data_IF_918602389162
#
_entry.id   IF_918602389162
#
_cell.length_a   1.000
_cell.length_b   1.000
_cell.length_c   1.000
_cell.angle_alpha   90.00
_cell.angle_beta   90.00
_cell.angle_gamma   90.00
#
_symmetry.space_group_name_H-M   'P 1'
#
loop_
_entity.id
_entity.type
_entity.pdbx_description
1 polymer ?
#
# COMPACT_ATOMS: atom_id res chain seq x y z
N UNK A 1 67.98 -35.14 -2.54
CA UNK A 1 67.74 -35.40 -1.07
C UNK A 1 65.99 -35.62 -0.98
N UNK A 2 65.78 -37.01 -1.93
CA UNK A 2 65.38 -38.24 -1.19
C UNK A 2 64.93 -38.82 0.11
N UNK A 3 63.81 -38.57 0.44
CA UNK A 3 63.50 -39.07 1.77
C UNK A 3 62.12 -40.05 1.75
N UNK A 4 62.02 -41.02 1.50
CA UNK A 4 61.24 -42.08 0.67
C UNK A 4 60.02 -43.12 2.34
N UNK A 5 59.13 -43.14 2.10
CA UNK A 5 58.34 -44.60 2.43
C UNK A 5 57.83 -44.01 4.15
N UNK A 6 57.16 -44.31 4.71
CA UNK A 6 56.07 -45.61 4.92
C UNK A 6 55.19 -45.10 4.68
N UNK A 7 54.19 -46.59 4.00
CA UNK A 7 52.58 -46.89 4.22
C UNK A 7 52.32 -47.67 4.99
N UNK A 8 50.82 -47.03 5.94
CA UNK A 8 50.56 -48.58 5.98
C UNK A 8 48.85 -47.90 6.51
N UNK A 9 47.86 -47.78 5.98
CA UNK A 9 46.32 -48.88 5.97
C UNK A 9 45.49 -49.02 7.11
N UNK A 10 44.69 -48.61 6.53
CA UNK A 10 42.96 -48.99 6.73
C UNK A 10 42.38 -48.80 8.33
N UNK A 11 41.36 -48.15 8.40
CA UNK A 11 40.58 -49.09 8.92
C UNK A 11 38.80 -47.90 8.33
N UNK A 12 37.78 -48.48 7.87
CA UNK A 12 36.81 -47.69 7.39
C UNK A 12 35.95 -48.30 8.46
N UNK A 13 35.55 -47.08 8.89
CA UNK A 13 33.96 -47.30 9.54
C UNK A 13 33.29 -46.29 9.52
N UNK A 14 32.10 -47.18 8.53
CA UNK A 14 31.15 -46.52 7.77
C UNK A 14 30.23 -46.87 9.30
N UNK A 15 29.50 -45.45 9.77
CA UNK A 15 29.18 -45.37 10.46
C UNK A 15 27.35 -44.62 10.26
N UNK A 16 26.53 -46.09 9.63
CA UNK A 16 25.20 -45.91 8.98
C UNK A 16 24.72 -44.71 9.96
N UNK A 17 24.16 -44.01 8.33
CA UNK A 17 23.04 -42.63 8.73
C UNK A 17 21.81 -43.45 8.89
N UNK A 18 21.62 -43.24 9.89
CA UNK A 18 19.96 -43.39 10.53
C UNK A 18 19.27 -42.43 10.29
N UNK A 19 18.98 -42.30 9.18
CA UNK A 19 17.58 -41.19 9.05
C UNK A 19 16.45 -41.89 9.03
N UNK A 20 16.05 -41.38 10.80
CA UNK A 20 14.82 -41.28 11.49
C UNK A 20 14.20 -40.43 10.01
N UNK A 21 13.08 -41.17 9.36
CA UNK A 21 11.94 -40.79 8.57
C UNK A 21 11.18 -40.37 9.93
N UNK A 22 11.13 -39.10 10.37
CA UNK A 22 9.87 -38.74 11.23
C UNK A 22 9.02 -38.06 9.97
N UNK A 23 8.20 -39.15 9.48
CA UNK A 23 6.75 -38.23 9.11
C UNK A 23 6.24 -37.39 10.39
N UNK A 24 7.01 -35.92 9.98
CA UNK A 24 6.19 -34.97 10.39
C UNK A 24 6.14 -34.59 9.28
N UNK A 25 4.49 -34.68 9.12
CA UNK A 25 3.57 -34.09 8.11
C UNK A 25 3.23 -32.91 8.83
N UNK A 26 4.08 -31.96 7.81
CA UNK A 26 3.98 -30.52 7.79
C UNK A 26 2.67 -30.49 7.41
N UNK A 27 1.79 -30.13 8.73
CA UNK A 27 0.68 -29.39 8.21
C UNK A 27 1.01 -27.98 8.05
N UNK A 28 0.82 -27.66 6.78
CA UNK A 28 1.00 -26.73 5.99
C UNK A 28 -0.37 -25.78 6.52
N UNK A 29 -0.33 -25.09 7.75
CA UNK A 29 -1.14 -23.89 8.05
C UNK A 29 -1.07 -23.28 6.70
N UNK A 30 -1.66 -23.35 6.21
CA UNK A 30 -2.08 -22.17 4.80
C UNK A 30 -2.59 -21.04 6.23
N UNK A 31 -1.97 -20.14 5.86
CA UNK A 31 -1.54 -18.82 5.77
C UNK A 31 -2.31 -18.06 5.33
N UNK A 32 -3.62 -17.98 5.83
CA UNK A 32 -5.31 -17.58 5.15
C UNK A 32 -4.07 -15.90 5.51
N UNK A 33 -4.17 -15.44 4.58
CA UNK A 33 -3.28 -14.04 4.43
C UNK A 33 -4.77 -13.35 4.41
N UNK A 34 -5.05 -13.00 5.42
CA UNK A 34 -6.48 -12.11 6.06
C UNK A 34 -5.75 -10.93 4.77
N UNK A 35 -7.11 -10.55 3.98
CA UNK A 35 -7.45 -9.99 2.93
C UNK A 35 -7.09 -8.81 3.69
N UNK A 36 -6.37 -8.01 3.44
CA UNK A 36 -6.02 -6.91 3.74
C UNK A 36 -7.17 -5.84 4.12
N UNK A 37 -7.24 -5.61 5.14
CA UNK A 37 -8.97 -4.82 5.38
C UNK A 37 -9.44 -3.70 5.09
N UNK A 38 -10.35 -3.22 4.52
CA UNK A 38 -10.68 -2.03 3.50
C UNK A 38 -10.54 -0.80 4.76
N UNK A 39 -8.97 0.15 4.44
CA UNK A 39 -8.57 1.07 4.75
C UNK A 39 -9.31 1.80 5.11
N UNK A 40 -10.74 2.34 4.07
CA UNK A 40 -11.98 3.17 3.70
C UNK A 40 -12.50 2.72 2.88
N UNK A 41 -13.56 3.34 3.40
CA UNK A 41 -15.16 3.23 2.47
C UNK A 41 -15.33 4.31 2.29
N UNK A 42 -15.29 4.89 0.95
CA UNK A 42 -16.38 5.76 0.09
C UNK A 42 -17.73 5.58 -0.30
N UNK A 43 -18.81 5.60 0.08
CA UNK A 43 -20.20 5.36 0.01
C UNK A 43 -19.88 3.89 0.11
N UNK A 44 -19.83 3.36 -0.95
CA UNK A 44 -19.68 1.31 -1.43
C UNK A 44 -18.34 0.83 -1.51
N UNK A 45 -18.10 2.11 -2.14
CA UNK A 45 -15.97 1.71 -2.34
C UNK A 45 -15.38 0.91 -1.45
N UNK A 46 -14.51 0.01 -1.61
CA UNK A 46 -13.48 -0.10 -0.60
C UNK A 46 -12.22 0.10 -1.19
N UNK A 47 -11.30 1.21 -0.53
CA UNK A 47 -9.81 1.32 -0.71
C UNK A 47 -8.95 1.09 0.24
N UNK A 48 -7.96 -0.45 -0.17
CA UNK A 48 -6.82 -0.37 0.32
C UNK A 48 -5.61 0.62 0.76
N UNK A 49 -4.78 0.34 1.50
CA UNK A 49 -3.51 0.84 1.74
C UNK A 49 -2.31 1.00 0.46
N UNK A 50 -2.97 0.48 -0.97
CA UNK A 50 -2.06 0.01 -1.94
C UNK A 50 -2.59 0.76 -2.60
N UNK A 51 -3.86 1.40 -2.67
CA UNK A 51 -4.38 2.02 -3.68
C UNK A 51 -4.64 4.00 -3.14
N UNK A 52 -4.49 4.25 -2.13
CA UNK A 52 -4.68 5.16 -1.44
C UNK A 52 -3.01 5.54 -1.29
N UNK A 53 -2.27 4.90 -1.45
CA UNK A 53 -0.70 5.65 -1.46
C UNK A 53 -0.14 5.62 -2.57
N UNK A 54 -0.70 4.70 -3.76
CA UNK A 54 -0.80 5.40 -5.49
C UNK A 54 -1.29 6.52 -5.47
N UNK A 55 -2.08 6.34 -5.04
CA UNK A 55 -2.96 8.03 -5.08
C UNK A 55 -2.51 9.34 -4.77
N UNK A 56 -2.22 9.18 -3.37
CA UNK A 56 -1.36 9.76 -2.63
C UNK A 56 0.29 10.27 -3.32
N UNK A 57 1.21 9.51 -3.66
CA UNK A 57 2.41 9.47 -4.36
C UNK A 57 2.10 10.40 -5.80
N UNK A 58 1.22 9.77 -6.74
CA UNK A 58 0.44 10.55 -7.76
C UNK A 58 0.48 12.01 -7.42
N UNK A 59 -0.33 12.26 -6.79
CA UNK A 59 -0.53 13.70 -5.96
C UNK A 59 0.06 14.32 -5.67
N UNK A 60 0.98 14.21 -4.51
CA UNK A 60 2.02 14.81 -4.58
C UNK A 60 3.19 14.94 -5.08
N UNK A 61 3.28 14.08 -6.17
CA UNK A 61 4.44 13.84 -7.03
C UNK A 61 4.11 15.34 -8.33
N UNK A 62 2.98 15.80 -8.70
CA UNK A 62 2.20 16.74 -9.01
C UNK A 62 2.22 17.54 -8.61
N UNK A 63 2.15 17.84 -7.51
CA UNK A 63 2.00 18.97 -6.45
C UNK A 63 2.79 19.52 -5.98
N UNK A 64 4.11 18.84 -6.03
CA UNK A 64 5.79 19.42 -6.03
C UNK A 64 6.38 19.36 -7.13
N UNK A 65 6.03 19.05 -8.17
CA UNK A 65 6.30 19.67 -9.46
C UNK A 65 5.43 21.34 -10.19
N UNK A 66 4.52 21.63 -9.52
CA UNK A 66 3.54 22.12 -9.89
C UNK A 66 3.04 21.90 -11.21
N UNK A 67 2.40 20.86 -11.44
CA UNK A 67 2.30 20.13 -12.50
C UNK A 67 0.76 20.15 -12.09
N UNK A 68 -0.27 19.13 -13.05
CA UNK A 68 -1.66 19.09 -12.92
C UNK A 68 -1.60 18.64 -14.34
N UNK A 69 -3.08 17.23 -13.93
CA UNK A 69 -3.21 16.62 -15.01
C UNK A 69 -4.89 17.07 -15.07
N UNK A 70 -5.94 17.44 -15.99
CA UNK A 70 -7.22 17.79 -15.62
C UNK A 70 -7.36 18.64 -14.16
N UNK A 71 -6.36 19.35 -14.35
CA UNK A 71 -6.48 20.34 -13.01
C UNK A 71 -6.37 20.03 -11.70
N UNK A 72 -5.79 18.44 -11.37
CA UNK A 72 -5.38 17.54 -10.37
C UNK A 72 -4.14 17.85 -10.07
N UNK A 73 -3.21 17.60 -8.93
CA UNK A 73 -4.28 18.05 -7.52
C UNK A 73 -3.80 19.69 -8.01
N UNK A 74 -5.15 20.10 -6.98
CA UNK A 74 -5.32 21.61 -7.06
C UNK A 74 -5.90 21.85 -5.07
N UNK A 75 -5.61 22.73 -4.18
CA UNK A 75 -5.53 23.15 -2.86
C UNK A 75 -7.39 23.03 -2.74
N UNK A 76 -7.38 21.90 -1.86
CA UNK A 76 -8.89 21.76 -0.63
C UNK A 76 -8.91 23.07 0.32
N UNK A 77 -9.98 23.35 0.42
CA UNK A 77 -10.06 24.68 1.32
C UNK A 77 -10.80 24.35 2.60
N UNK A 78 -11.17 22.91 2.25
CA UNK A 78 -12.02 22.23 3.69
C UNK A 78 -13.41 23.20 4.34
N UNK A 79 -14.33 23.20 2.94
CA UNK A 79 -15.45 24.49 3.22
C UNK A 79 -16.44 23.43 4.44
N UNK A 80 -16.23 22.33 4.38
CA UNK A 80 -17.04 21.69 4.80
C UNK A 80 -16.83 21.32 6.36
N UNK A 81 -15.49 21.81 6.64
CA UNK A 81 -15.25 22.05 8.13
C UNK A 81 -14.80 20.80 8.68
N UNK A 82 -14.08 20.21 7.90
CA UNK A 82 -13.23 18.50 8.21
C UNK A 82 -12.35 18.78 9.55
N UNK A 83 -12.01 17.92 10.46
CA UNK A 83 -10.93 18.05 11.24
C UNK A 83 -9.63 17.52 10.64
N UNK A 84 -8.30 18.05 10.22
CA UNK A 84 -7.20 17.57 9.75
C UNK A 84 -6.30 16.79 10.84
N UNK A 85 -5.17 15.88 10.54
CA UNK A 85 -4.50 15.77 11.82
C UNK A 85 -3.40 16.62 11.07
N UNK A 86 -3.14 17.28 9.87
CA UNK A 86 -1.92 18.47 9.71
C UNK A 86 -2.41 20.13 9.43
N UNK A 87 -1.78 21.00 9.04
CA UNK A 87 -2.01 22.42 8.67
C UNK A 87 -2.09 22.50 7.19
N UNK A 88 -2.85 23.44 6.94
CA UNK A 88 -3.20 23.60 5.37
C UNK A 88 -1.97 24.35 5.45
N UNK A 89 -1.61 24.47 3.95
CA UNK A 89 -2.48 23.94 2.89
C UNK A 89 -2.82 22.65 3.00
N UNK A 90 -4.20 22.27 2.53
CA UNK A 90 -4.02 20.64 1.65
C UNK A 90 -4.04 21.00 0.48
N UNK A 91 -4.70 19.56 -0.27
CA UNK A 91 -4.83 19.24 -1.78
C UNK A 91 -5.47 18.19 -1.91
N UNK A 92 -6.14 18.15 -3.00
CA UNK A 92 -7.04 17.11 -3.35
C UNK A 92 -6.81 16.49 -4.22
N UNK A 93 -6.61 15.19 -5.05
CA UNK A 93 -6.46 14.12 -5.53
C UNK A 93 -6.94 13.14 -5.83
N UNK A 94 -8.12 12.97 -7.04
CA UNK A 94 -8.84 11.71 -7.31
C UNK A 94 -8.19 10.53 -7.20
N UNK A 95 -9.07 9.45 -6.31
CA UNK A 95 -8.53 7.72 -6.05
C UNK A 95 -10.21 7.47 -6.76
N UNK A 96 -9.99 6.52 -7.79
CA UNK A 96 -10.80 5.84 -8.46
C UNK A 96 -11.43 4.34 -8.18
N UNK A 97 -12.28 4.31 -8.38
CA UNK A 97 -12.95 2.86 -7.88
C UNK A 97 -12.85 2.14 -8.89
N UNK A 98 -11.99 2.18 -10.21
CA UNK A 98 -11.18 1.01 -10.74
C UNK A 98 -9.99 0.76 -10.09
N UNK A 99 -9.71 1.44 -8.81
CA UNK A 99 -8.21 0.84 -8.19
C UNK A 99 -7.13 0.89 -9.36
N UNK A 100 -7.31 2.03 -10.58
CA UNK A 100 -6.28 2.69 -11.11
C UNK A 100 -5.69 4.15 -10.86
N UNK A 101 -4.78 4.29 -10.84
CA UNK A 101 -4.05 5.86 -10.58
C UNK A 101 -4.71 6.64 -11.25
N UNK A 102 -5.43 7.78 -10.81
CA UNK A 102 -5.82 8.92 -12.24
C UNK A 102 -4.89 9.38 -12.89
N UNK A 103 -4.88 8.80 -14.27
CA UNK A 103 -4.71 10.04 -15.35
C UNK A 103 -4.91 10.82 -16.03
N UNK A 104 -6.12 11.25 -15.92
CA UNK A 104 -6.58 12.83 -16.53
C UNK A 104 -8.21 12.02 -16.79
N UNK A 105 -9.16 12.41 -17.85
CA UNK A 105 -10.54 12.17 -17.80
C UNK A 105 -11.43 12.72 -16.96
N UNK A 106 -12.09 12.04 -16.23
CA UNK A 106 -13.57 11.80 -15.01
C UNK A 106 -12.82 11.63 -13.98
N UNK A 107 -13.10 12.28 -12.84
CA UNK A 107 -12.14 12.20 -11.81
C UNK A 107 -12.83 11.65 -10.55
N UNK A 108 -14.34 10.55 -11.67
CA UNK A 108 -15.14 10.04 -10.03
C UNK A 108 -15.15 10.78 -8.92
N UNK A 109 -15.73 10.59 -8.13
CA UNK A 109 -16.82 10.97 -6.57
C UNK A 109 -15.42 11.02 -5.55
N UNK A 110 -14.36 10.63 -5.52
CA UNK A 110 -13.73 10.62 -4.47
C UNK A 110 -12.11 10.67 -4.41
N UNK A 111 -12.04 11.62 -2.81
CA UNK A 111 -10.47 12.29 -3.45
C UNK A 111 -9.51 11.77 -2.21
N UNK A 112 -8.07 11.42 -2.45
CA UNK A 112 -7.30 11.68 -1.54
C UNK A 112 -6.92 13.09 -0.90
N UNK A 113 -6.83 13.19 0.41
CA UNK A 113 -6.46 14.70 1.16
C UNK A 113 -5.15 14.47 1.55
N UNK A 114 -4.39 15.81 1.15
CA UNK A 114 -2.49 15.69 1.76
C UNK A 114 -2.38 17.23 2.03
N UNK A 115 -1.50 16.65 3.01
CA UNK A 115 -0.52 18.46 2.95
C UNK A 115 0.53 19.01 2.12
N UNK A 116 0.82 19.82 2.02
CA UNK A 116 1.83 20.27 1.38
C UNK A 116 3.26 19.43 1.57
N UNK A 117 3.29 18.22 2.37
CA UNK A 117 4.37 17.76 2.49
C UNK A 117 3.92 16.05 2.07
N UNK A 118 3.08 15.90 1.47
CA UNK A 118 2.55 14.57 1.37
C UNK A 118 1.78 13.73 1.95
N UNK A 119 1.81 14.37 3.67
CA UNK A 119 1.26 13.40 4.26
C UNK A 119 0.00 13.24 3.77
N UNK A 120 -0.69 11.95 4.18
CA UNK A 120 -2.28 11.80 4.13
C UNK A 120 -3.11 12.40 5.32
N UNK A 121 -3.96 12.92 4.95
CA UNK A 121 -4.88 13.58 5.95
C UNK A 121 -6.49 12.89 6.07
N UNK A 122 -7.01 12.61 4.99
CA UNK A 122 -8.11 12.29 4.87
C UNK A 122 -8.55 11.34 3.47
N UNK A 123 -9.28 10.26 3.27
CA UNK A 123 -10.37 10.66 2.22
C UNK A 123 -11.76 11.10 2.02
N UNK A 124 -12.47 11.68 1.52
CA UNK A 124 -13.46 12.01 1.27
C UNK A 124 -14.09 11.67 -0.34
N UNK A 125 -15.79 11.62 0.21
CA UNK A 125 -16.33 11.22 -1.31
C UNK A 125 -17.62 12.73 -1.54
N UNK A 126 -17.75 12.60 -2.89
CA UNK A 126 -19.44 13.35 -3.05
C UNK A 126 -19.96 12.24 -2.78
N UNK A 127 -20.17 11.03 -3.11
CA UNK A 127 -21.05 10.37 -2.60
C UNK A 127 -22.10 10.28 -1.34
N UNK A 128 -23.06 10.62 -1.45
CA UNK A 128 -23.76 10.93 -0.07
C UNK A 128 -24.07 11.70 0.71
N UNK A 129 -23.22 13.12 -0.23
CA UNK A 129 -23.22 14.73 -0.10
C UNK A 129 -24.41 15.38 -0.99
N UNK A 130 -24.76 16.20 -0.23
CA UNK A 130 -25.25 17.19 -1.54
C UNK A 130 -24.68 18.13 -2.30
N UNK A 131 -25.40 18.20 -3.53
CA UNK A 131 -24.85 19.60 -4.13
C UNK A 131 -23.01 18.95 -4.83
N UNK A 132 -21.96 20.06 -4.68
CA UNK A 132 -20.78 19.70 -4.74
C UNK A 132 -20.00 19.41 -3.63
N UNK A 133 -20.64 19.41 -2.56
CA UNK A 133 -19.90 18.67 -1.24
C UNK A 133 -19.27 17.94 -0.68
N UNK A 134 -18.39 17.48 -0.04
CA UNK A 134 -17.90 15.99 0.80
C UNK A 134 -18.22 15.79 1.75
N UNK A 135 -18.50 14.14 2.06
CA UNK A 135 -18.24 13.76 3.53
C UNK A 135 -17.30 13.02 3.44
N UNK A 136 -17.07 13.22 4.75
CA UNK A 136 -15.93 11.77 5.01
C UNK A 136 -16.21 10.47 4.29
N UNK A 137 -14.96 10.05 3.92
CA UNK A 137 -15.01 8.21 4.02
C UNK A 137 -14.91 7.29 5.46
N UNK A 138 -15.65 6.58 5.50
CA UNK A 138 -15.47 5.38 6.89
C UNK A 138 -13.96 5.23 6.78
N UNK A 139 -13.45 5.30 7.86
CA UNK A 139 -12.04 4.21 8.77
C UNK A 139 -12.54 3.13 9.00
#
# INVERSE_FOLDING_TARGET
>A
MIGLKVLLISALSAISVTARAVDLAERETVDLVERADCVYTCGSVCYWQEDIDEALAKGYSLQKSGSAINNYPHQYNNYEGFSFPTKAPWYEFPILSSYKVYTGGSPGADRVIFDSKGALDALITHTGASGNNFVACKK
#
